data_IF_327068872841
#
_entry.id   IF_327068872841
#
_cell.length_a   1.000
_cell.length_b   1.000
_cell.length_c   1.000
_cell.angle_alpha   90.00
_cell.angle_beta   90.00
_cell.angle_gamma   90.00
#
_symmetry.space_group_name_H-M   'P 1'
#
loop_
_entity.id
_entity.type
_entity.pdbx_description
1 polymer ?
#
# COMPACT_ATOMS: atom_id res chain seq x y z
N UNK A 1 -33.18 -6.22 -70.48
CA UNK A 1 -32.17 -5.83 -70.21
C UNK A 1 -32.05 -5.58 -68.44
N UNK A 2 -31.69 -6.83 -68.05
CA UNK A 2 -31.88 -6.96 -66.72
C UNK A 2 -30.22 -6.67 -66.15
N UNK A 3 -29.97 -5.56 -65.03
CA UNK A 3 -29.21 -4.79 -64.52
C UNK A 3 -28.75 -5.13 -63.26
N UNK A 4 -28.28 -6.36 -62.76
CA UNK A 4 -27.96 -6.79 -61.76
C UNK A 4 -27.09 -6.22 -60.43
N UNK A 5 -27.87 -5.66 -59.63
CA UNK A 5 -27.04 -4.72 -58.74
C UNK A 5 -27.03 -5.67 -57.50
N UNK A 6 -25.96 -6.55 -57.77
CA UNK A 6 -25.27 -7.02 -56.46
C UNK A 6 -24.30 -6.61 -55.92
N UNK A 7 -23.64 -5.26 -55.76
CA UNK A 7 -22.86 -5.04 -55.03
C UNK A 7 -22.66 -3.99 -53.93
N UNK A 8 -23.91 -4.27 -53.57
CA UNK A 8 -24.77 -3.35 -52.12
C UNK A 8 -24.97 -3.97 -51.04
N UNK A 9 -25.16 -5.27 -51.51
CA UNK A 9 -25.13 -6.60 -49.85
C UNK A 9 -23.82 -7.02 -49.19
N UNK A 10 -22.60 -7.01 -50.17
CA UNK A 10 -21.47 -7.84 -49.52
C UNK A 10 -20.77 -6.85 -48.95
N UNK A 11 -20.63 -5.76 -48.66
CA UNK A 11 -19.95 -4.94 -48.04
C UNK A 11 -20.69 -4.24 -46.44
N UNK A 12 -21.80 -4.54 -46.70
CA UNK A 12 -22.85 -3.93 -45.45
C UNK A 12 -22.01 -4.91 -44.04
N UNK A 13 -22.02 -5.98 -43.98
CA UNK A 13 -21.74 -7.36 -43.11
C UNK A 13 -20.27 -6.59 -42.38
N UNK A 14 -19.63 -6.57 -43.52
CA UNK A 14 -17.79 -6.13 -43.30
C UNK A 14 -17.93 -4.98 -42.16
N UNK A 15 -18.73 -3.86 -42.31
CA UNK A 15 -18.87 -2.67 -41.93
C UNK A 15 -18.81 -2.63 -40.60
N UNK A 16 -20.59 -3.54 -40.57
CA UNK A 16 -20.79 -3.57 -38.95
C UNK A 16 -19.75 -4.37 -38.14
N UNK A 17 -19.25 -5.56 -38.55
CA UNK A 17 -18.36 -6.62 -38.03
C UNK A 17 -17.06 -5.34 -37.78
N UNK A 18 -16.16 -5.07 -38.49
CA UNK A 18 -15.56 -3.65 -38.13
C UNK A 18 -16.02 -2.66 -37.13
N UNK A 19 -16.99 -1.88 -37.21
CA UNK A 19 -17.94 -0.96 -36.29
C UNK A 19 -17.51 -1.65 -34.81
N UNK A 20 -18.13 -2.87 -34.64
CA UNK A 20 -17.99 -3.41 -33.55
C UNK A 20 -16.70 -4.13 -33.24
N UNK A 21 -16.04 -4.46 -33.66
CA UNK A 21 -14.57 -4.79 -33.12
C UNK A 21 -13.96 -3.03 -33.23
N UNK A 22 -13.92 -2.02 -33.35
CA UNK A 22 -13.68 -0.79 -32.87
C UNK A 22 -14.30 -0.63 -31.48
N UNK A 23 -15.61 -0.47 -31.65
CA UNK A 23 -16.55 -0.32 -30.29
C UNK A 23 -16.14 -1.30 -28.91
N UNK A 24 -15.99 -2.61 -29.31
CA UNK A 24 -15.41 -3.19 -28.40
C UNK A 24 -14.05 -2.78 -27.93
N UNK A 25 -12.80 -2.37 -28.60
CA UNK A 25 -11.30 -1.83 -28.02
C UNK A 25 -11.49 -0.32 -27.53
N UNK A 26 -12.65 0.24 -27.66
CA UNK A 26 -12.75 1.32 -27.43
C UNK A 26 -13.48 1.35 -25.94
N UNK A 27 -14.44 0.23 -26.07
CA UNK A 27 -14.74 -0.13 -24.19
C UNK A 27 -13.96 -0.60 -23.37
N UNK A 28 -13.08 -1.11 -23.89
CA UNK A 28 -11.64 -1.96 -23.43
C UNK A 28 -11.05 -1.04 -22.68
N UNK A 29 -10.40 -0.25 -23.51
CA UNK A 29 -10.08 1.07 -23.26
C UNK A 29 -10.24 1.62 -22.33
N UNK A 30 -11.76 2.21 -22.38
CA UNK A 30 -12.19 3.14 -21.38
C UNK A 30 -12.09 2.79 -20.35
N UNK A 31 -12.67 0.94 -20.05
CA UNK A 31 -12.50 0.43 -18.73
C UNK A 31 -11.15 0.24 -18.16
N UNK A 32 -10.04 0.11 -18.99
CA UNK A 32 -8.49 0.63 -18.23
C UNK A 32 -8.63 1.83 -17.78
N UNK A 33 -8.93 2.69 -18.90
CA UNK A 33 -8.61 4.40 -18.05
C UNK A 33 -9.51 4.43 -16.36
N UNK A 34 -10.97 4.16 -16.69
CA UNK A 34 -11.60 4.48 -15.65
C UNK A 34 -10.86 3.40 -14.70
N UNK A 35 -10.29 1.93 -14.31
CA UNK A 35 -9.58 1.37 -13.05
C UNK A 35 -8.76 2.06 -13.05
N UNK A 36 -7.56 2.75 -13.51
CA UNK A 36 -6.54 3.49 -13.44
C UNK A 36 -6.74 4.66 -12.62
N UNK A 37 -8.01 5.32 -13.18
CA UNK A 37 -8.17 6.68 -12.28
C UNK A 37 -8.76 6.32 -10.75
N UNK A 38 -9.51 5.32 -11.18
CA UNK A 38 -9.88 4.34 -9.57
C UNK A 38 -9.08 4.13 -8.59
N UNK A 39 -7.63 3.69 -9.16
CA UNK A 39 -6.30 3.36 -8.94
C UNK A 39 -5.49 4.57 -7.68
N UNK A 40 -5.69 5.55 -9.06
CA UNK A 40 -5.05 7.03 -8.54
C UNK A 40 -5.32 7.80 -7.20
N UNK A 41 -7.10 7.90 -7.41
CA UNK A 41 -7.89 8.38 -6.47
C UNK A 41 -7.41 7.95 -4.63
N UNK A 42 -7.09 6.40 -5.10
CA UNK A 42 -7.09 5.31 -3.68
C UNK A 42 -5.70 5.68 -3.07
N UNK A 43 -4.92 5.79 -4.12
CA UNK A 43 -3.35 6.05 -3.80
C UNK A 43 -3.05 7.65 -3.42
N UNK A 44 -3.82 8.53 -3.68
CA UNK A 44 -3.81 9.78 -2.96
C UNK A 44 -4.56 10.03 -1.85
N UNK A 45 -6.13 9.48 -1.58
CA UNK A 45 -6.26 9.45 -0.25
C UNK A 45 -5.56 8.67 0.82
N UNK A 46 -4.91 7.51 0.18
CA UNK A 46 -3.97 6.34 1.03
C UNK A 46 -3.09 7.71 1.78
N UNK A 47 -2.23 7.64 0.99
CA UNK A 47 -1.34 9.19 1.56
C UNK A 47 -1.54 9.95 2.52
N UNK A 48 -2.85 10.25 2.89
CA UNK A 48 -3.60 11.22 3.90
C UNK A 48 -3.55 9.62 5.11
N UNK A 49 -4.33 8.95 4.73
CA UNK A 49 -4.31 7.82 5.81
C UNK A 49 -2.99 7.59 6.10
N UNK A 50 -2.28 7.41 5.64
CA UNK A 50 -0.84 7.05 6.09
C UNK A 50 -0.02 8.16 7.31
N UNK A 51 -0.38 9.58 6.50
CA UNK A 51 0.26 10.33 7.32
C UNK A 51 -0.72 10.74 9.00
N UNK A 52 -1.87 10.44 8.79
CA UNK A 52 -2.76 9.83 10.27
C UNK A 52 -2.32 9.47 10.88
N UNK A 53 -1.83 8.15 10.61
CA UNK A 53 -1.24 6.81 10.88
C UNK A 53 0.00 7.08 11.70
N UNK A 54 1.04 7.91 10.88
CA UNK A 54 2.32 7.96 11.11
C UNK A 54 2.29 9.43 12.16
N UNK A 55 1.28 10.27 12.18
CA UNK A 55 1.17 11.56 13.55
C UNK A 55 0.59 11.05 14.92
N UNK A 56 -0.02 10.01 14.58
CA UNK A 56 -0.28 9.30 15.72
C UNK A 56 0.66 8.36 16.45
N UNK A 57 1.35 7.33 15.68
CA UNK A 57 2.46 6.74 16.24
C UNK A 57 3.48 7.77 16.77
N UNK A 58 4.17 8.46 16.04
CA UNK A 58 4.55 9.46 16.69
C UNK A 58 4.37 10.73 17.79
N UNK A 59 3.11 10.53 17.99
CA UNK A 59 2.42 11.25 19.08
C UNK A 59 2.85 10.10 20.51
N UNK A 60 2.16 9.14 20.46
CA UNK A 60 2.92 7.84 20.99
C UNK A 60 4.19 7.31 21.24
N UNK A 61 4.99 7.72 20.20
CA UNK A 61 6.58 7.53 20.66
C UNK A 61 6.88 8.82 21.20
N UNK A 62 6.79 9.81 21.00
CA UNK A 62 7.23 10.92 21.89
C UNK A 62 6.41 11.12 23.28
N UNK A 63 4.85 10.57 23.85
CA UNK A 63 4.50 10.83 25.41
C UNK A 63 5.41 9.57 26.16
N UNK A 64 5.81 8.40 25.41
CA UNK A 64 6.66 7.69 26.48
C UNK A 64 5.79 6.67 26.66
N UNK A 65 5.55 6.00 27.87
CA UNK A 65 5.86 4.76 28.39
C UNK A 65 5.40 3.93 27.53
N UNK A 66 7.05 2.79 27.01
CA UNK A 66 6.94 2.13 26.54
C UNK A 66 7.16 0.25 27.34
N UNK A 67 6.55 -0.34 26.94
CA UNK A 67 6.36 -2.00 27.42
C UNK A 67 8.21 -2.14 26.88
N UNK A 68 8.71 -2.53 28.59
CA UNK A 68 9.90 -3.62 27.51
C UNK A 68 9.87 -5.11 27.61
N UNK A 69 10.00 -5.03 26.36
CA UNK A 69 10.18 -6.93 26.02
C UNK A 69 10.96 -7.51 26.50
N UNK A 70 11.88 -7.31 27.39
CA UNK A 70 13.03 -7.64 27.92
C UNK A 70 12.47 -8.65 29.31
N UNK A 71 11.88 -8.21 29.84
CA UNK A 71 10.74 -8.18 30.89
C UNK A 71 9.33 -8.95 30.91
N UNK A 72 9.47 -9.95 30.90
CA UNK A 72 7.92 -10.88 30.79
C UNK A 72 6.84 -10.34 31.86
N UNK A 73 6.99 -9.58 32.62
CA UNK A 73 6.19 -9.23 33.75
C UNK A 73 5.87 -7.49 33.73
N UNK A 74 6.31 -6.83 32.68
CA UNK A 74 6.25 -5.66 32.14
C UNK A 74 5.02 -5.63 30.87
N UNK A 75 3.47 -5.62 31.62
CA UNK A 75 2.51 -5.26 31.44
C UNK A 75 2.54 -3.61 30.94
N UNK A 76 3.01 -2.33 31.20
CA UNK A 76 2.84 -1.21 31.37
C UNK A 76 3.28 -1.11 29.51
N UNK A 77 2.61 -0.19 28.98
CA UNK A 77 2.74 -0.13 27.54
C UNK A 77 1.78 0.95 27.01
N UNK A 78 1.99 2.28 26.11
CA UNK A 78 1.31 2.54 26.10
C UNK A 78 0.57 2.31 24.27
N UNK A 79 -0.75 2.00 24.48
CA UNK A 79 -1.04 0.98 23.15
C UNK A 79 -2.20 2.27 22.14
N UNK A 80 -2.94 1.73 21.74
CA UNK A 80 -3.43 2.14 20.93
C UNK A 80 -4.10 1.40 19.72
N UNK A 81 -5.59 1.22 19.87
CA UNK A 81 -6.23 0.00 18.08
C UNK A 81 -6.57 0.96 17.09
N UNK A 82 -5.95 0.62 16.17
CA UNK A 82 -7.06 1.46 15.07
C UNK A 82 -6.43 0.62 13.83
N UNK A 83 -7.92 1.21 12.68
CA UNK A 83 -8.24 0.77 11.59
C UNK A 83 -7.49 1.27 10.87
N UNK A 84 -6.92 0.44 9.98
CA UNK A 84 -6.08 1.07 8.70
C UNK A 84 -6.60 0.24 7.46
N UNK A 85 -6.61 0.83 6.07
CA UNK A 85 -6.91 0.43 5.18
C UNK A 85 -6.01 0.46 3.95
N UNK A 86 -5.24 -0.93 3.51
CA UNK A 86 -4.24 -0.43 2.76
C UNK A 86 -5.10 -0.79 0.97
N UNK A 87 -5.33 0.33 0.27
CA UNK A 87 -6.18 0.06 -0.76
C UNK A 87 -5.38 -0.45 -2.03
N UNK A 88 -6.23 -1.13 -3.12
CA UNK A 88 -5.59 -2.22 -4.24
C UNK A 88 -4.84 -1.36 -5.33
N UNK A 89 -5.08 -0.02 -4.64
CA UNK A 89 -3.77 0.78 -6.03
C UNK A 89 -2.67 0.70 -4.94
N UNK A 90 -2.15 0.41 -3.76
CA UNK A 90 -0.69 0.39 -2.84
C UNK A 90 -0.69 -1.40 -3.05
N UNK A 91 0.77 -1.91 -3.72
CA UNK A 91 0.93 -2.74 -4.25
C UNK A 91 1.80 -3.36 -2.25
N UNK A 92 2.59 -2.81 -1.98
CA UNK A 92 3.13 -2.75 -0.45
C UNK A 92 3.17 -1.89 0.20
N UNK A 93 3.49 -1.96 1.65
CA UNK A 93 3.83 -0.76 2.80
C UNK A 93 5.03 -1.36 3.46
N UNK A 94 6.12 -0.82 3.59
CA UNK A 94 7.46 -1.55 4.84
C UNK A 94 7.17 0.05 5.52
N UNK A 95 7.68 -0.84 6.89
CA UNK A 95 8.32 0.32 8.14
C UNK A 95 8.95 0.06 8.47
N UNK A 96 9.99 0.79 8.75
CA UNK A 96 11.41 0.24 9.18
C UNK A 96 12.71 -0.35 8.40
N UNK A 97 12.31 -0.54 6.75
CA UNK A 97 13.23 -0.99 6.33
C UNK A 97 12.89 -0.55 4.86
N UNK A 98 13.86 -0.39 4.22
CA UNK A 98 13.91 0.08 2.46
C UNK A 98 13.32 -1.37 1.72
N UNK A 99 12.35 -1.01 1.06
CA UNK A 99 12.03 -2.38 -0.12
C UNK A 99 13.34 -2.55 -1.21
N UNK A 100 13.95 -4.03 -0.96
CA UNK A 100 14.95 -4.55 -2.12
C UNK A 100 14.45 -3.95 -3.39
N UNK A 101 14.88 -3.75 -4.35
CA UNK A 101 15.04 -3.37 -5.85
C UNK A 101 14.14 -4.57 -6.58
N UNK A 102 14.44 -5.59 -6.12
CA UNK A 102 13.79 -6.76 -6.37
C UNK A 102 12.30 -7.48 -6.24
N UNK A 103 11.77 -6.50 -5.89
CA UNK A 103 10.65 -5.93 -4.69
C UNK A 103 10.18 -7.76 -4.13
N UNK A 104 11.27 -7.99 -3.50
CA UNK A 104 11.29 -9.31 -2.44
C UNK A 104 11.16 -8.56 -1.13
N UNK A 105 10.69 -8.71 0.10
CA UNK A 105 9.84 -8.28 1.08
C UNK A 105 10.99 -8.94 2.37
N UNK A 106 11.74 -7.23 2.93
CA UNK A 106 12.98 -7.16 3.41
C UNK A 106 12.17 -8.05 4.72
N UNK A 107 13.78 -8.70 5.22
CA UNK A 107 13.58 -9.28 6.26
C UNK A 107 14.00 -8.66 7.42
N UNK A 108 14.90 -7.44 7.68
CA UNK A 108 15.23 -7.08 8.67
C UNK A 108 15.80 -5.81 8.14
N UNK A 109 15.88 -4.96 9.24
CA UNK A 109 15.80 -3.58 9.68
C UNK A 109 17.14 -2.80 9.73
N UNK A 110 17.41 -1.92 9.12
CA UNK A 110 18.57 -1.19 9.15
C UNK A 110 18.26 -0.41 10.23
N UNK A 111 19.71 -0.15 11.05
CA UNK A 111 19.53 0.88 12.35
C UNK A 111 19.28 2.57 11.35
N UNK A 112 19.77 2.66 10.32
CA UNK A 112 19.55 4.14 9.99
C UNK A 112 18.25 3.89 9.04
N UNK A 113 17.14 3.26 8.76
CA UNK A 113 15.80 2.82 8.16
C UNK A 113 14.70 2.74 9.12
N UNK A 114 14.67 2.94 10.54
CA UNK A 114 14.20 1.83 11.31
C UNK A 114 12.58 3.55 11.34
N UNK A 115 12.82 4.68 11.29
CA UNK A 115 12.35 5.29 11.43
C UNK A 115 11.72 6.40 9.77
N UNK A 116 11.58 5.21 8.93
CA UNK A 116 10.85 5.48 7.37
C UNK A 116 10.09 4.56 7.08
N UNK A 117 9.08 5.50 6.57
CA UNK A 117 8.32 4.47 5.90
C UNK A 117 8.10 4.66 4.81
N UNK A 118 8.10 3.13 3.76
CA UNK A 118 8.29 2.93 2.11
C UNK A 118 6.61 2.29 1.76
N UNK A 119 6.31 2.76 0.48
CA UNK A 119 5.64 2.14 -0.06
C UNK A 119 5.50 2.03 -1.63
N UNK A 120 4.98 1.06 -1.95
CA UNK A 120 5.15 0.78 -3.63
C UNK A 120 3.66 1.12 -4.60
N UNK A 121 3.47 1.58 -5.10
CA UNK A 121 2.09 1.93 -6.01
C UNK A 121 1.80 0.79 -7.02
N UNK A 122 0.51 0.33 -7.74
CA UNK A 122 0.51 -0.23 -8.47
C UNK A 122 1.35 0.08 -9.78
N UNK A 123 1.98 1.03 -10.00
CA UNK A 123 2.75 1.26 -11.11
C UNK A 123 4.00 1.00 -11.04
N UNK A 124 4.10 0.41 -9.62
CA UNK A 124 5.71 0.07 -9.60
C UNK A 124 6.99 1.46 -8.68
N UNK A 125 5.87 2.39 -8.53
CA UNK A 125 6.45 4.00 -8.33
C UNK A 125 7.01 4.00 -6.33
N UNK A 126 7.82 3.59 -5.84
CA UNK A 126 7.64 3.84 -4.44
C UNK A 126 8.08 5.12 -4.07
N UNK A 127 7.58 5.34 -2.68
CA UNK A 127 7.33 6.94 -2.14
C UNK A 127 8.13 6.38 -0.57
N UNK A 128 8.84 7.50 -0.48
CA UNK A 128 9.37 7.61 1.19
C UNK A 128 8.54 8.20 1.37
N UNK A 129 8.46 7.38 2.85
CA UNK A 129 7.71 8.97 4.10
C UNK A 129 8.57 8.75 5.32
N UNK A 130 9.16 9.53 5.86
CA UNK A 130 10.08 10.28 7.11
C UNK A 130 9.23 10.09 8.52
N UNK A 131 9.59 9.59 9.50
CA UNK A 131 8.73 9.32 10.88
C UNK A 131 9.66 9.83 11.39
N UNK A 132 8.66 10.45 12.93
CA UNK A 132 9.86 10.42 14.13
C UNK A 132 9.49 9.15 15.11
N UNK A 133 8.98 8.23 14.61
CA UNK A 133 8.81 7.16 15.17
C UNK A 133 9.88 5.94 14.52
N UNK A 134 10.47 5.49 15.44
CA UNK A 134 11.30 3.52 14.76
C UNK A 134 10.44 2.79 14.96
N UNK A 135 10.36 2.03 13.74
CA UNK A 135 9.42 0.84 13.58
C UNK A 135 10.21 0.19 13.65
N UNK A 136 9.31 -1.39 14.45
CA UNK A 136 10.12 -2.53 13.99
C UNK A 136 8.92 -3.75 14.48
N UNK A 137 9.16 -4.59 14.00
CA UNK A 137 7.84 -5.75 13.85
C UNK A 137 8.27 -6.96 15.35
N UNK A 138 7.51 -7.27 16.07
CA UNK A 138 7.12 -8.35 17.09
C UNK A 138 7.75 -9.80 16.74
N UNK A 139 8.08 -10.83 17.29
CA UNK A 139 9.03 -10.00 19.12
C UNK A 139 10.03 -9.81 18.99
N UNK A 140 11.22 -9.63 18.00
CA UNK A 140 12.17 -9.99 18.16
C UNK A 140 13.14 -8.44 17.81
N UNK A 141 11.94 -7.46 17.33
CA UNK A 141 12.41 -5.90 17.38
C UNK A 141 13.47 -5.87 16.03
N UNK A 142 13.99 -6.68 15.13
CA UNK A 142 14.97 -6.80 13.96
C UNK A 142 13.81 -6.76 12.37
N UNK A 143 13.46 -7.14 12.41
CA UNK A 143 12.09 -7.18 11.82
C UNK A 143 11.46 -6.47 10.62
N UNK A 144 11.18 -5.50 9.93
CA UNK A 144 10.16 -4.60 9.42
C UNK A 144 8.94 -5.14 9.48
N UNK A 145 8.08 -4.24 10.10
CA UNK A 145 6.58 -4.57 9.60
C UNK A 145 6.01 -4.33 8.24
N UNK A 146 5.44 -5.15 7.80
CA UNK A 146 4.66 -5.25 6.40
C UNK A 146 3.12 -5.38 6.01
N UNK A 147 3.36 -4.47 5.58
CA UNK A 147 1.52 -4.36 4.80
C UNK A 147 1.03 -4.46 3.68
N UNK A 148 0.19 -5.19 3.22
CA UNK A 148 -0.33 -5.66 1.34
C UNK A 148 -1.92 -5.39 1.44
N UNK A 149 -2.45 -4.64 0.38
CA UNK A 149 -3.41 -4.38 0.08
C UNK A 149 -4.40 -5.56 1.17
N UNK A 150 -5.34 -4.63 1.74
CA UNK A 150 -6.15 -5.32 3.23
C UNK A 150 -6.82 -4.20 3.86
N UNK A 151 -7.82 -4.77 4.36
CA UNK A 151 -7.92 -4.03 5.87
C UNK A 151 -7.83 -4.40 7.18
N UNK A 152 -7.13 -3.43 7.91
CA UNK A 152 -6.19 -4.13 9.22
C UNK A 152 -6.76 -3.66 10.18
N UNK A 153 -6.99 -4.33 11.57
CA UNK A 153 -7.27 -3.74 12.85
C UNK A 153 -6.31 -4.15 13.60
N UNK A 154 -5.35 -3.37 13.59
CA UNK A 154 -3.90 -3.65 14.54
C UNK A 154 -3.73 -2.74 15.71
N UNK A 155 -2.88 -3.20 16.44
CA UNK A 155 -2.67 -2.59 18.04
C UNK A 155 -1.16 -1.27 17.48
N UNK A 156 -0.97 -0.67 17.48
CA UNK A 156 0.04 0.42 17.68
C UNK A 156 0.31 0.40 19.10
N UNK A 157 1.53 -0.36 19.22
CA UNK A 157 2.14 -0.49 20.56
C UNK A 157 3.76 0.28 21.11
N UNK A 158 4.07 1.17 21.70
CA UNK A 158 5.75 1.83 22.04
C UNK A 158 5.94 0.19 23.06
N UNK A 159 7.15 -0.11 22.83
CA UNK A 159 8.28 -1.02 22.79
C UNK A 159 9.11 -0.54 23.49
N UNK A 160 9.88 -1.10 24.10
CA UNK A 160 11.61 -1.11 24.09
C UNK A 160 11.83 -2.22 24.61
N UNK A 161 13.71 -1.99 24.06
CA UNK A 161 14.68 -3.18 24.85
C UNK A 161 15.58 -2.55 24.96
N UNK A 162 17.01 -3.25 24.92
CA UNK A 162 18.14 -2.60 25.59
C UNK A 162 18.93 -2.12 24.08
N UNK A 163 18.14 -1.95 23.03
CA UNK A 163 18.30 -1.22 21.89
C UNK A 163 17.99 0.06 21.00
N UNK A 164 16.64 0.40 22.07
CA UNK A 164 15.90 1.27 22.36
C UNK A 164 14.40 1.47 22.14
N UNK A 165 14.01 2.10 21.90
CA UNK A 165 12.36 2.36 21.32
C UNK A 165 11.79 2.54 20.39
N UNK A 166 10.66 1.43 19.99
CA UNK A 166 10.06 1.39 18.79
C UNK A 166 8.75 1.49 18.60
N UNK A 167 8.22 1.81 17.59
CA UNK A 167 6.65 1.43 17.29
C UNK A 167 6.74 -0.08 16.92
N UNK A 168 5.28 -0.66 17.51
CA UNK A 168 5.31 -2.30 17.09
C UNK A 168 3.14 -1.99 16.20
N UNK A 169 3.54 -2.85 15.21
CA UNK A 169 2.33 -2.53 14.79
C UNK A 169 1.70 -4.57 14.14
N UNK A 170 1.05 -4.79 15.21
CA UNK A 170 0.29 -6.40 15.33
C UNK A 170 -0.90 -6.72 15.60
#
# INVERSE_FOLDING_TARGET
MWINSEDGADALPMRFTAAAVLMGIIVALSATALADLTKDAQVKRFSADLSALEARASAIYQQGGARDISDPADNTGTMEIIRFKVPEGIELIVFGAMPPQDGTIPMLTSPDERNIIYYTTYQGVTKTVPSKAKYAAVPDLDGPVVLVPGSYEFTIELVKNGNGTYITLY
#
